data_IF_322645858035
#
_entry.id   IF_322645858035
#
_cell.length_a   1.000
_cell.length_b   1.000
_cell.length_c   1.000
_cell.angle_alpha   90.00
_cell.angle_beta   90.00
_cell.angle_gamma   90.00
#
_symmetry.space_group_name_H-M   'P 1'
#
loop_
_entity.id
_entity.type
_entity.pdbx_description
1 polymer ?
#
# COMPACT_ATOMS: atom_id res chain seq x y z
N UNK A 1 62.12 -21.36 -50.65
CA UNK A 1 62.81 -21.73 -49.18
C UNK A 1 61.84 -20.39 -48.67
N UNK A 2 60.44 -20.72 -48.02
CA UNK A 2 59.41 -19.45 -46.86
C UNK A 2 60.00 -19.17 -45.93
N UNK A 3 59.79 -18.08 -45.11
CA UNK A 3 59.24 -18.64 -43.84
C UNK A 3 58.25 -17.45 -43.54
N UNK A 4 57.23 -17.68 -43.18
CA UNK A 4 55.74 -17.46 -42.83
C UNK A 4 55.72 -16.14 -42.44
N UNK A 5 55.38 -15.24 -42.19
CA UNK A 5 54.72 -14.16 -41.56
C UNK A 5 53.13 -14.54 -40.72
N UNK A 6 53.97 -14.99 -39.51
CA UNK A 6 52.82 -14.88 -38.53
C UNK A 6 52.22 -13.53 -38.08
N UNK A 7 50.73 -13.57 -39.02
CA UNK A 7 49.36 -11.89 -38.79
C UNK A 7 49.07 -12.42 -37.47
N UNK A 8 49.46 -12.33 -36.26
CA UNK A 8 48.91 -12.43 -35.06
C UNK A 8 47.64 -11.09 -34.86
N UNK A 9 46.67 -11.23 -35.45
CA UNK A 9 45.57 -10.39 -35.18
C UNK A 9 45.29 -9.84 -34.10
N UNK A 10 45.17 -8.30 -34.11
CA UNK A 10 44.56 -7.56 -33.04
C UNK A 10 43.39 -8.26 -32.18
N UNK A 11 43.63 -8.34 -31.10
CA UNK A 11 42.65 -8.12 -29.64
C UNK A 11 41.55 -6.43 -29.72
N UNK A 12 40.72 -7.14 -29.69
CA UNK A 12 39.76 -6.16 -29.70
C UNK A 12 37.77 -6.48 -29.62
N UNK A 13 36.85 -5.82 -28.79
CA UNK A 13 37.41 -5.44 -27.39
C UNK A 13 36.84 -5.60 -25.88
N UNK A 14 37.18 -4.91 -25.24
CA UNK A 14 36.12 -5.12 -23.55
C UNK A 14 35.05 -4.33 -23.70
N UNK A 15 34.36 -3.91 -24.69
CA UNK A 15 33.61 -3.48 -24.98
C UNK A 15 31.98 -4.21 -24.69
N UNK A 16 32.31 -5.42 -25.66
CA UNK A 16 30.94 -6.55 -25.47
C UNK A 16 30.82 -7.01 -24.10
N UNK A 17 32.00 -7.23 -23.17
CA UNK A 17 31.73 -7.58 -21.61
C UNK A 17 30.83 -6.77 -21.26
N UNK A 18 31.26 -5.09 -21.66
CA UNK A 18 31.02 -3.98 -20.86
C UNK A 18 29.36 -3.80 -20.80
N UNK A 19 28.73 -4.22 -22.40
CA UNK A 19 27.32 -4.07 -22.37
C UNK A 19 26.57 -5.24 -22.00
N UNK A 20 27.02 -6.51 -21.94
CA UNK A 20 26.78 -7.73 -21.26
C UNK A 20 26.22 -6.87 -19.61
N UNK A 21 26.92 -6.78 -19.34
CA UNK A 21 27.12 -6.63 -17.40
C UNK A 21 25.73 -5.20 -17.63
N UNK A 22 25.92 -4.24 -17.99
CA UNK A 22 24.95 -3.28 -18.02
C UNK A 22 23.47 -3.81 -18.78
N UNK A 23 23.55 -4.30 -19.43
CA UNK A 23 21.83 -5.58 -19.63
C UNK A 23 21.74 -6.51 -18.59
N UNK A 24 22.57 -7.24 -17.93
CA UNK A 24 22.80 -7.75 -16.80
C UNK A 24 21.63 -6.98 -15.12
N UNK A 25 22.69 -5.72 -15.32
CA UNK A 25 22.15 -4.65 -14.47
C UNK A 25 20.64 -3.86 -14.71
N UNK A 26 20.06 -4.02 -15.83
CA UNK A 26 19.04 -3.28 -16.31
C UNK A 26 17.65 -4.56 -16.04
N UNK A 27 18.31 -5.92 -16.56
CA UNK A 27 17.54 -6.83 -15.87
C UNK A 27 17.23 -6.98 -14.85
N UNK A 28 18.20 -7.25 -14.22
CA UNK A 28 17.73 -6.91 -12.63
C UNK A 28 17.08 -5.91 -11.71
N UNK A 29 17.58 -4.70 -11.80
CA UNK A 29 17.00 -3.88 -12.05
C UNK A 29 15.49 -3.80 -12.16
N UNK A 30 15.04 -3.97 -13.57
CA UNK A 30 13.55 -4.55 -13.52
C UNK A 30 12.86 -5.38 -13.35
N UNK A 31 13.14 -6.46 -13.05
CA UNK A 31 12.80 -7.76 -11.86
C UNK A 31 12.59 -7.05 -10.92
N UNK A 32 13.58 -6.54 -9.96
CA UNK A 32 13.15 -5.85 -8.52
C UNK A 32 12.09 -4.52 -8.77
N UNK A 33 11.65 -3.73 -10.12
CA UNK A 33 10.35 -2.89 -9.89
C UNK A 33 9.39 -3.62 -9.83
N UNK A 34 9.17 -4.80 -10.78
CA UNK A 34 8.29 -5.30 -10.88
C UNK A 34 7.43 -6.09 -9.77
N UNK A 35 8.43 -6.38 -8.70
CA UNK A 35 8.33 -7.01 -7.25
C UNK A 35 8.02 -5.82 -6.74
N UNK A 36 8.67 -4.78 -6.05
CA UNK A 36 7.97 -3.58 -5.65
C UNK A 36 6.95 -3.30 -5.82
N UNK A 37 5.92 -3.20 -7.09
CA UNK A 37 5.25 -2.71 -8.16
C UNK A 37 3.95 -3.48 -7.12
N UNK A 38 4.84 -4.89 -7.35
CA UNK A 38 3.37 -5.69 -7.00
C UNK A 38 3.46 -5.80 -5.55
N UNK A 39 4.36 -5.54 -4.66
CA UNK A 39 4.15 -6.00 -3.29
C UNK A 39 3.23 -4.03 -2.73
N UNK A 40 3.27 -3.14 -3.87
CA UNK A 40 2.89 -2.09 -3.02
C UNK A 40 0.95 -2.49 -3.23
N UNK A 41 0.46 -2.82 -4.79
CA UNK A 41 -0.80 -3.44 -4.57
C UNK A 41 -1.57 -4.34 -3.90
N UNK A 42 -0.26 -5.46 -3.55
CA UNK A 42 -0.62 -6.54 -2.37
C UNK A 42 -0.94 -5.28 -0.89
N UNK A 43 -0.10 -5.17 -0.64
CA UNK A 43 -0.08 -4.21 0.89
C UNK A 43 -0.95 -3.32 0.93
N UNK A 44 -1.78 -2.85 -0.66
CA UNK A 44 -2.99 -1.57 -0.50
C UNK A 44 -4.03 -2.39 -0.57
N UNK A 45 -4.32 -3.41 -1.30
CA UNK A 45 -5.47 -4.48 -1.25
C UNK A 45 -5.87 -5.33 0.36
N UNK A 46 -4.04 -5.61 1.11
CA UNK A 46 -4.80 -6.36 2.19
C UNK A 46 -5.14 -5.46 3.09
N UNK A 47 -4.65 -3.81 3.31
CA UNK A 47 -4.86 -2.27 3.94
C UNK A 47 -6.61 -2.44 3.79
N UNK A 48 -6.74 -2.19 2.18
CA UNK A 48 -8.55 -1.86 2.50
C UNK A 48 -9.20 -3.44 3.12
N UNK A 49 -9.04 -4.28 2.63
CA UNK A 49 -9.68 -5.31 3.36
C UNK A 49 -9.58 -5.28 4.73
N UNK A 50 -8.73 -4.88 5.57
CA UNK A 50 -8.92 -4.48 6.92
C UNK A 50 -9.43 -3.19 7.27
N UNK A 51 -9.34 -2.69 6.74
CA UNK A 51 -10.34 -1.14 7.24
C UNK A 51 -11.90 -1.91 6.38
N UNK A 52 -12.36 -2.33 5.51
CA UNK A 52 -13.27 -3.21 5.39
C UNK A 52 -14.54 -4.07 6.12
N UNK A 53 -12.87 -4.37 6.87
CA UNK A 53 -13.29 -5.57 7.87
C UNK A 53 -13.74 -5.14 9.30
N UNK A 54 -12.99 -4.04 9.42
CA UNK A 54 -12.85 -3.43 10.71
C UNK A 54 -14.39 -2.87 10.51
N UNK A 55 -14.62 -1.97 9.80
CA UNK A 55 -15.88 -1.37 9.19
C UNK A 55 -17.27 -2.17 9.57
N UNK A 56 -17.15 -2.96 8.63
CA UNK A 56 -18.10 -4.18 8.75
C UNK A 56 -18.38 -5.23 9.94
N UNK A 57 -17.26 -5.19 10.94
CA UNK A 57 -17.83 -6.77 11.69
C UNK A 57 -17.42 -5.74 13.15
N UNK A 58 -16.82 -4.45 13.29
CA UNK A 58 -16.78 -3.33 14.73
C UNK A 58 -17.76 -2.07 14.02
N UNK A 59 -17.72 -1.40 13.59
CA UNK A 59 -18.01 0.08 13.55
C UNK A 59 -19.64 -0.08 13.24
N UNK A 60 -20.08 -0.69 12.28
CA UNK A 60 -21.58 -1.21 11.82
C UNK A 60 -22.11 -1.90 13.09
N UNK A 61 -21.56 -2.91 13.69
CA UNK A 61 -22.07 -3.51 15.02
C UNK A 61 -22.45 -2.50 16.05
N UNK A 62 -21.53 -1.56 16.62
CA UNK A 62 -21.31 -1.05 17.21
C UNK A 62 -22.59 0.28 17.32
N UNK A 63 -22.43 1.01 16.02
CA UNK A 63 -23.32 1.66 15.42
C UNK A 63 -24.84 1.40 15.69
N UNK A 64 -24.91 0.03 15.43
CA UNK A 64 -26.62 -0.55 15.57
C UNK A 64 -26.90 -0.51 17.18
N UNK A 65 -26.04 -1.26 17.91
CA UNK A 65 -26.18 -0.99 19.57
C UNK A 65 -27.01 0.17 20.27
N UNK A 66 -26.45 1.55 20.00
CA UNK A 66 -27.00 2.87 19.86
C UNK A 66 -26.90 2.99 21.33
N UNK A 67 -25.64 2.32 21.89
CA UNK A 67 -24.91 2.64 23.22
C UNK A 67 -24.81 4.22 23.44
N UNK A 68 -25.79 4.71 24.88
CA UNK A 68 -25.62 6.21 24.41
C UNK A 68 -24.53 6.67 24.93
N UNK A 69 -23.78 5.92 25.59
CA UNK A 69 -22.41 6.56 26.06
C UNK A 69 -21.34 6.18 25.81
N UNK A 70 -21.20 5.65 24.71
CA UNK A 70 -20.56 5.08 23.25
C UNK A 70 -20.35 6.22 22.23
N UNK A 71 -19.64 6.62 21.89
CA UNK A 71 -19.44 7.31 20.61
C UNK A 71 -18.21 6.81 19.89
N UNK A 72 -19.19 6.20 18.67
CA UNK A 72 -18.35 5.16 17.38
C UNK A 72 -17.66 6.38 17.04
N UNK A 73 -18.57 7.50 16.01
CA UNK A 73 -18.19 7.64 15.50
C UNK A 73 -16.74 9.14 15.54
N UNK A 74 -16.79 9.74 16.83
CA UNK A 74 -15.52 9.73 17.84
C UNK A 74 -14.40 8.92 18.01
N UNK A 75 -14.74 8.00 17.90
CA UNK A 75 -13.28 6.71 18.52
C UNK A 75 -13.25 6.29 16.68
N UNK A 76 -13.71 6.23 15.55
CA UNK A 76 -13.38 5.67 14.70
C UNK A 76 -12.84 6.84 13.52
N UNK A 77 -13.27 8.28 14.04
CA UNK A 77 -13.30 8.98 13.47
C UNK A 77 -13.53 9.16 11.49
N UNK A 78 -12.92 9.55 10.83
CA UNK A 78 -13.04 9.49 9.38
C UNK A 78 -12.61 7.93 8.99
N UNK A 79 -12.81 7.15 9.12
CA UNK A 79 -11.92 5.74 8.52
C UNK A 79 -12.69 5.33 7.18
N UNK A 80 -13.79 5.31 6.69
CA UNK A 80 -14.88 5.52 5.73
C UNK A 80 -14.45 6.28 4.72
N UNK A 81 -13.80 7.24 4.82
CA UNK A 81 -13.43 7.76 3.65
C UNK A 81 -11.89 7.77 3.37
N UNK A 82 -11.00 7.56 4.69
CA UNK A 82 -10.22 6.43 4.40
C UNK A 82 -10.10 5.70 3.68
N UNK A 83 -10.91 4.44 4.09
CA UNK A 83 -11.03 3.05 3.06
C UNK A 83 -11.39 3.36 1.95
N UNK A 84 -12.48 4.69 1.58
CA UNK A 84 -12.57 5.27 -0.19
C UNK A 84 -11.48 5.27 -0.74
N UNK A 85 -10.46 6.38 0.04
CA UNK A 85 -9.65 7.26 -0.63
C UNK A 85 -8.31 6.23 -0.80
N UNK A 86 -8.16 4.88 0.11
CA UNK A 86 -7.68 4.10 -0.66
C UNK A 86 -7.71 2.76 -1.58
N UNK A 87 -9.19 2.47 -1.40
CA UNK A 87 -9.89 1.77 -2.66
C UNK A 87 -9.46 2.50 -3.56
N UNK A 88 -9.53 4.19 -4.21
CA UNK A 88 -9.10 5.42 -5.17
C UNK A 88 -8.42 4.57 -5.68
N UNK A 89 -6.60 4.98 -4.36
CA UNK A 89 -5.59 4.58 -4.72
C UNK A 89 -5.51 2.98 -5.01
N UNK A 90 -5.92 2.37 -5.09
CA UNK A 90 -5.56 1.08 -5.66
C UNK A 90 -6.30 0.84 -6.78
N UNK A 91 -7.26 1.27 -7.07
CA UNK A 91 -7.74 1.32 -8.77
C UNK A 91 -7.16 2.49 -9.50
N UNK A 92 -6.29 3.49 -9.59
CA UNK A 92 -5.53 4.29 -10.20
C UNK A 92 -4.53 3.44 -10.72
N UNK A 93 -3.89 2.79 -9.15
CA UNK A 93 -2.70 1.79 -9.57
C UNK A 93 -2.92 0.64 -10.36
N UNK A 94 -3.65 -0.04 -10.20
CA UNK A 94 -4.72 -1.14 -10.94
C UNK A 94 -4.47 -0.80 -12.65
N UNK A 95 -5.34 0.25 -12.90
CA UNK A 95 -5.37 0.90 -14.27
C UNK A 95 -3.67 1.71 -14.61
N UNK A 96 -2.69 1.73 -13.73
CA UNK A 96 -1.23 1.89 -14.38
C UNK A 96 -0.72 1.19 -14.58
N UNK A 97 -1.26 -0.22 -14.33
CA UNK A 97 0.05 -1.45 -14.36
C UNK A 97 -1.17 -2.84 -15.04
N UNK A 98 -2.12 -2.93 -15.11
CA UNK A 98 -2.81 -3.93 -15.64
C UNK A 98 -2.76 -3.90 -17.33
N UNK A 99 -2.40 -5.41 -18.06
CA UNK A 99 -1.90 -5.54 -19.34
C UNK A 99 -0.83 -4.23 -19.78
N UNK A 100 -0.15 -3.21 -19.01
CA UNK A 100 0.76 -2.56 -19.26
C UNK A 100 1.81 -3.53 -19.11
N UNK A 101 3.10 -2.67 -20.33
CA UNK A 101 4.91 -3.70 -19.87
C UNK A 101 5.47 -3.36 -19.23
N UNK A 102 5.96 -3.98 -18.19
CA UNK A 102 6.76 -3.52 -17.13
C UNK A 102 7.43 -1.78 -17.08
N UNK A 103 8.34 -2.21 -18.07
CA UNK A 103 8.82 -0.54 -18.67
C UNK A 103 7.90 0.88 -18.63
N UNK A 104 6.48 0.08 -18.95
CA UNK A 104 5.69 1.30 -19.29
C UNK A 104 4.77 1.71 -18.10
N UNK A 105 5.20 0.86 -17.06
CA UNK A 105 4.09 1.06 -16.19
C UNK A 105 4.88 2.68 -14.83
N UNK A 106 4.13 3.80 -15.31
CA UNK A 106 4.41 4.49 -15.04
C UNK A 106 3.06 5.16 -13.59
N UNK A 107 3.95 4.45 -12.50
CA UNK A 107 2.91 4.44 -11.04
C UNK A 107 2.95 5.96 -10.58
N UNK A 108 4.39 6.29 -10.73
CA UNK A 108 4.25 7.79 -9.93
C UNK A 108 3.47 9.01 -10.48
N UNK A 109 2.83 9.06 -11.04
CA UNK A 109 1.62 9.96 -11.70
C UNK A 109 0.58 9.80 -10.84
N UNK A 110 0.04 8.43 -10.38
CA UNK A 110 -1.25 7.95 -9.72
C UNK A 110 -0.66 8.87 -8.69
N UNK A 111 0.52 8.92 -7.82
CA UNK A 111 0.66 9.88 -6.30
C UNK A 111 0.79 11.03 -6.53
N UNK A 112 0.99 11.43 -7.89
CA UNK A 112 0.56 13.15 -7.90
C UNK A 112 -0.60 13.54 -8.24
N UNK A 113 -1.37 12.64 -8.78
CA UNK A 113 -2.88 12.78 -8.85
C UNK A 113 -3.76 13.05 -7.58
N UNK A 114 -3.56 12.03 -6.65
CA UNK A 114 -4.14 11.73 -5.42
C UNK A 114 -3.59 12.65 -4.13
N UNK A 115 -2.40 12.99 -4.22
CA UNK A 115 -1.87 13.68 -3.38
C UNK A 115 -2.71 14.65 -2.71
N UNK A 116 -3.50 15.73 -2.89
CA UNK A 116 -4.24 16.18 -2.04
C UNK A 116 -5.32 15.54 -1.60
N UNK A 117 -6.15 15.12 -2.13
CA UNK A 117 -7.10 14.13 -1.34
C UNK A 117 -6.40 13.46 -0.36
N UNK A 118 -5.24 12.89 -0.55
CA UNK A 118 -4.59 11.84 0.75
C UNK A 118 -4.14 12.91 1.68
N UNK A 119 -3.51 14.05 1.37
CA UNK A 119 -3.72 15.10 2.54
C UNK A 119 -4.82 15.55 3.10
N UNK A 120 -5.62 15.98 2.74
CA UNK A 120 -7.25 16.16 2.73
C UNK A 120 -7.77 15.00 4.15
N UNK A 121 -7.71 13.91 3.48
CA UNK A 121 -8.79 13.01 4.22
C UNK A 121 -7.46 12.56 5.22
N UNK A 122 -6.30 12.18 5.38
CA UNK A 122 -5.70 11.48 6.01
C UNK A 122 -5.02 12.26 7.73
N UNK A 123 -5.22 13.86 6.89
CA UNK A 123 -4.76 14.80 8.21
C UNK A 123 -5.61 14.68 9.18
N UNK A 124 -7.44 14.53 8.81
CA UNK A 124 -7.90 14.77 9.76
C UNK A 124 -8.25 13.40 10.68
N UNK A 125 -8.16 12.17 10.19
CA UNK A 125 -7.75 10.87 10.52
C UNK A 125 -6.39 10.98 11.85
N UNK A 126 -5.04 11.00 11.23
CA UNK A 126 -4.26 11.14 12.18
C UNK A 126 -4.26 12.39 13.34
N UNK A 127 -5.27 13.60 13.18
CA UNK A 127 -5.68 14.40 13.96
C UNK A 127 -6.49 14.04 15.52
N UNK A 128 -7.22 13.48 14.87
CA UNK A 128 -8.05 12.79 16.14
C UNK A 128 -7.39 11.34 16.38
N UNK A 129 -6.40 10.94 16.29
CA UNK A 129 -5.78 9.83 16.80
C UNK A 129 -5.80 9.28 18.22
N UNK A 130 -5.42 10.86 18.78
CA UNK A 130 -4.89 10.61 20.45
C UNK A 130 -6.27 10.78 21.23
N UNK A 131 -7.29 11.90 20.57
CA UNK A 131 -8.73 11.81 21.15
C UNK A 131 -9.31 10.30 21.34
N UNK A 132 -9.57 9.47 20.09
CA UNK A 132 -9.67 8.27 19.68
C UNK A 132 -9.11 6.90 20.60
N UNK A 133 -7.57 7.59 20.82
CA UNK A 133 -6.76 6.63 21.94
C UNK A 133 -7.48 6.79 23.35
N UNK A 134 -7.70 8.50 23.46
CA UNK A 134 -8.14 8.77 24.97
C UNK A 134 -9.37 8.04 25.44
N UNK A 135 -10.20 8.17 24.26
CA UNK A 135 -11.90 7.53 24.40
C UNK A 135 -11.63 6.23 24.31
N UNK A 136 -11.34 5.05 23.83
CA UNK A 136 -10.74 3.88 23.83
C UNK A 136 -10.58 3.54 25.13
N UNK A 137 -9.29 4.11 25.61
CA UNK A 137 -9.16 3.79 27.29
C UNK A 137 -10.53 4.33 28.38
N UNK A 138 -11.06 5.12 27.91
CA UNK A 138 -11.90 5.79 29.11
C UNK A 138 -13.24 4.25 28.94
N UNK A 139 -13.40 4.11 27.64
CA UNK A 139 -14.37 2.62 27.52
C UNK A 139 -13.89 1.31 27.84
N UNK A 140 -12.34 0.93 28.21
CA UNK A 140 -11.96 -0.03 28.70
C UNK A 140 -12.08 -0.39 30.24
N UNK A 141 -12.36 0.97 30.66
CA UNK A 141 -12.45 0.78 32.54
C UNK A 141 -13.94 0.66 32.39
N UNK A 142 -15.24 0.67 31.38
CA UNK A 142 -16.16 0.34 31.88
C UNK A 142 -16.40 -1.37 31.70
N UNK A 143 -16.53 -2.64 32.18
CA UNK A 143 -16.73 -3.50 31.87
C UNK A 143 -18.13 -3.93 31.08
N UNK A 144 -19.09 -3.23 30.57
CA UNK A 144 -19.92 -3.54 29.89
C UNK A 144 -19.46 -2.94 28.20
N UNK A 145 -19.09 -1.64 27.92
CA UNK A 145 -18.34 -1.01 27.08
C UNK A 145 -17.63 -2.04 26.27
N UNK A 146 -16.50 -2.29 27.33
CA UNK A 146 -15.13 -3.42 26.74
C UNK A 146 -15.72 -4.40 26.34
N UNK A 147 -16.64 -4.96 27.47
CA UNK A 147 -17.62 -6.39 26.81
C UNK A 147 -17.87 -6.14 25.23
N UNK A 148 -18.99 -5.14 25.00
CA UNK A 148 -19.19 -5.19 23.30
C UNK A 148 -18.37 -4.62 22.49
N UNK A 149 -17.18 -3.95 22.56
CA UNK A 149 -15.68 -4.12 21.85
C UNK A 149 -15.31 -5.54 21.58
N UNK A 150 -15.23 -5.61 22.68
CA UNK A 150 -14.16 -7.80 22.80
C UNK A 150 -15.00 -8.37 21.86
N UNK A 151 -16.01 -8.08 22.69
CA UNK A 151 -17.48 -8.99 20.49
C UNK A 151 -17.14 -8.91 19.86
N UNK A 152 -17.15 -7.43 19.36
CA UNK A 152 -16.73 -7.10 17.96
C UNK A 152 -15.66 -7.45 17.61
N UNK A 153 -14.65 -7.60 18.49
CA UNK A 153 -13.20 -8.34 18.03
C UNK A 153 -13.28 -9.26 17.63
N UNK A 154 -13.72 -10.15 18.10
CA UNK A 154 -13.86 -11.82 18.86
C UNK A 154 -14.56 -11.88 17.26
N UNK A 155 -15.97 -11.24 16.11
CA UNK A 155 -16.29 -11.34 15.08
C UNK A 155 -15.50 -11.32 13.90
N UNK A 156 -13.90 -11.05 14.29
CA UNK A 156 -13.03 -10.70 13.13
C UNK A 156 -12.54 -11.62 12.96
N UNK A 157 -12.96 -12.55 11.73
CA UNK A 157 -12.11 -13.69 11.18
C UNK A 157 -11.43 -13.95 9.86
#
# INVERSE_FOLDING_TARGET
MAPQAVSSTPATPPQEDEEEEEEEVSRRMMARRVKIIAELLQTEKDYISDLDLCIKEVIQPLRNMQIARFDVDGLFSNIELVHQLSAKLLSLLEEATTDVEPPMQIIGEVFLQIKGPLEDTYKIYCYHHDDAHTMLEYYEKDEELKQHLRDCVQSLK
#
